data_IF_612211856846
#
_entry.id   IF_612211856846
#
_cell.length_a   1.000
_cell.length_b   1.000
_cell.length_c   1.000
_cell.angle_alpha   90.00
_cell.angle_beta   90.00
_cell.angle_gamma   90.00
#
_symmetry.space_group_name_H-M   'P 1'
#
loop_
_entity.id
_entity.type
_entity.pdbx_description
1 polymer ?
#
# COMPACT_ATOMS: atom_id res chain seq x y z
N UNK A 1 -11.83 48.42 7.82
CA UNK A 1 -11.66 47.48 8.17
C UNK A 1 -12.22 45.76 8.22
N UNK A 2 -12.42 44.73 7.15
CA UNK A 2 -13.19 43.62 6.81
C UNK A 2 -12.06 42.96 7.56
N UNK A 3 -12.91 41.95 8.66
CA UNK A 3 -12.09 40.69 9.01
C UNK A 3 -11.17 40.09 7.95
N UNK A 4 -11.88 39.72 6.79
CA UNK A 4 -10.80 39.66 5.76
C UNK A 4 -9.30 40.40 5.65
N UNK A 5 -9.28 41.52 5.65
CA UNK A 5 -8.13 42.51 5.53
C UNK A 5 -7.21 41.77 6.51
N UNK A 6 -7.41 41.95 7.87
CA UNK A 6 -6.63 41.42 9.00
C UNK A 6 -5.86 40.22 9.02
N UNK A 7 -6.92 38.95 8.39
CA UNK A 7 -6.00 37.67 8.27
C UNK A 7 -5.54 37.85 6.67
N UNK A 8 -5.23 38.81 5.80
CA UNK A 8 -4.71 38.74 4.70
C UNK A 8 -2.94 39.43 5.40
N UNK A 9 -3.11 40.63 6.11
CA UNK A 9 -2.07 40.66 6.83
C UNK A 9 -0.90 39.87 7.72
N UNK A 10 -2.03 39.21 8.44
CA UNK A 10 -1.37 38.72 9.00
C UNK A 10 -0.86 37.02 8.79
N UNK A 11 -1.56 36.78 7.63
CA UNK A 11 -0.61 35.63 6.54
C UNK A 11 0.34 36.28 5.72
N UNK A 12 0.58 37.05 5.51
CA UNK A 12 1.95 37.73 4.87
C UNK A 12 3.35 38.21 5.61
N UNK A 13 2.89 38.30 6.97
CA UNK A 13 3.82 38.40 8.02
C UNK A 13 4.46 37.43 8.35
N UNK A 14 3.61 36.21 8.36
CA UNK A 14 4.22 34.69 9.21
C UNK A 14 5.05 34.31 7.15
N UNK A 15 4.74 34.33 6.13
CA UNK A 15 5.15 33.93 5.01
C UNK A 15 6.89 35.05 4.92
N UNK A 16 6.81 36.14 5.38
CA UNK A 16 7.72 37.01 5.39
C UNK A 16 8.73 36.48 6.32
N UNK A 17 8.89 36.35 7.70
CA UNK A 17 9.13 35.82 9.02
C UNK A 17 9.88 33.99 8.59
N UNK A 18 8.95 33.72 8.09
CA UNK A 18 9.01 32.02 7.20
C UNK A 18 9.96 31.74 6.26
N UNK A 19 10.02 32.70 5.46
CA UNK A 19 10.85 32.52 4.05
C UNK A 19 11.90 33.06 4.12
N UNK A 20 12.41 33.99 4.95
CA UNK A 20 13.32 34.80 5.38
C UNK A 20 15.15 33.95 5.40
N UNK A 21 15.82 33.99 4.52
CA UNK A 21 17.07 33.28 4.48
C UNK A 21 17.73 33.74 4.94
N UNK A 22 18.22 35.14 5.78
CA UNK A 22 18.75 36.09 5.89
C UNK A 22 19.93 35.40 7.01
N UNK A 23 20.69 33.92 6.83
CA UNK A 23 21.30 33.13 7.28
C UNK A 23 22.58 33.06 6.22
N UNK A 24 23.71 33.96 6.15
CA UNK A 24 24.81 33.63 4.95
C UNK A 24 25.43 31.90 5.40
N UNK A 25 26.08 31.76 4.41
CA UNK A 25 26.68 30.26 4.33
C UNK A 25 27.94 30.56 5.13
N UNK A 26 27.70 30.32 6.22
CA UNK A 26 28.96 30.10 7.21
C UNK A 26 29.25 28.83 7.52
N UNK A 27 30.50 28.31 6.61
CA UNK A 27 30.70 26.69 7.20
C UNK A 27 31.29 26.56 8.29
N UNK A 28 29.87 26.77 9.27
CA UNK A 28 30.33 26.54 10.81
C UNK A 28 30.43 24.82 10.91
N UNK A 29 31.50 24.10 11.29
CA UNK A 29 31.60 22.85 12.04
C UNK A 29 30.42 21.98 13.11
N UNK A 30 29.67 21.53 11.86
CA UNK A 30 28.45 20.78 12.84
C UNK A 30 28.85 20.66 14.59
N UNK A 31 27.49 21.26 14.57
CA UNK A 31 27.26 21.53 16.39
C UNK A 31 27.46 19.97 16.92
N UNK A 32 28.10 19.52 18.13
CA UNK A 32 28.02 18.86 19.06
C UNK A 32 26.67 17.65 18.98
N UNK A 33 25.55 18.66 19.24
CA UNK A 33 24.45 18.09 19.33
C UNK A 33 24.11 17.51 17.42
N UNK A 34 24.60 18.30 16.51
CA UNK A 34 24.40 17.45 15.29
C UNK A 34 24.79 16.20 14.85
N UNK A 35 26.23 16.20 15.84
CA UNK A 35 26.93 15.11 15.42
C UNK A 35 26.12 13.89 16.24
N UNK A 36 26.08 14.24 17.18
CA UNK A 36 25.09 12.83 18.01
C UNK A 36 23.81 12.56 17.56
N UNK A 37 23.01 12.93 16.67
CA UNK A 37 22.28 12.69 16.15
C UNK A 37 22.42 11.55 14.84
N UNK A 38 23.42 12.08 14.19
CA UNK A 38 23.99 11.87 12.55
C UNK A 38 24.14 10.41 13.39
N UNK A 39 24.76 9.49 13.89
CA UNK A 39 25.07 8.53 14.37
C UNK A 39 23.97 7.21 14.42
N UNK A 40 22.91 7.58 14.24
CA UNK A 40 21.84 6.91 14.54
C UNK A 40 20.64 7.40 13.19
N UNK A 41 21.12 8.72 12.27
CA UNK A 41 20.32 9.03 12.00
C UNK A 41 21.31 10.05 10.42
N UNK A 42 21.87 8.99 9.97
CA UNK A 42 22.98 9.73 8.93
C UNK A 42 22.27 10.64 7.58
N UNK A 43 21.50 10.11 7.27
CA UNK A 43 20.68 10.78 6.08
C UNK A 43 19.36 10.47 6.67
N UNK A 44 18.56 11.74 5.37
CA UNK A 44 17.12 11.52 5.21
C UNK A 44 16.67 12.05 3.91
N UNK A 45 15.69 11.19 3.11
CA UNK A 45 15.04 11.57 2.10
C UNK A 45 14.58 13.04 1.79
N UNK A 46 14.77 13.73 0.84
CA UNK A 46 13.81 15.00 0.34
C UNK A 46 12.96 14.25 -0.30
N UNK A 47 11.78 15.35 -0.74
CA UNK A 47 10.67 14.96 -1.70
C UNK A 47 10.69 14.62 -2.82
N UNK A 48 12.15 14.67 -3.14
CA UNK A 48 12.42 14.28 -5.10
C UNK A 48 12.90 13.52 -4.81
N UNK A 49 13.24 12.59 -3.97
CA UNK A 49 13.77 11.43 -4.02
C UNK A 49 15.23 11.08 -3.60
N UNK A 50 15.62 12.77 -3.79
CA UNK A 50 17.52 13.11 -3.51
C UNK A 50 17.30 12.96 -1.37
N UNK A 51 18.67 12.12 -1.51
CA UNK A 51 19.08 11.65 0.09
C UNK A 51 20.52 12.10 0.17
N UNK A 52 20.08 13.35 1.35
CA UNK A 52 20.95 14.29 2.15
C UNK A 52 21.38 13.91 3.53
N UNK A 53 22.63 14.64 3.85
CA UNK A 53 22.81 14.27 5.28
C UNK A 53 21.84 15.04 6.24
N UNK A 54 21.59 14.43 7.28
CA UNK A 54 20.75 14.81 8.55
C UNK A 54 21.17 16.40 8.92
N UNK A 55 20.35 17.32 9.12
CA UNK A 55 20.85 18.70 9.67
C UNK A 55 19.84 19.13 10.98
N UNK A 56 20.67 18.57 12.20
CA UNK A 56 19.79 19.06 13.18
C UNK A 56 19.35 20.45 13.45
N UNK A 57 20.27 21.28 12.69
CA UNK A 57 20.14 22.94 12.95
C UNK A 57 19.17 23.43 11.76
N UNK A 58 18.93 22.70 11.13
CA UNK A 58 17.36 23.43 10.31
C UNK A 58 15.86 22.71 11.38
N UNK A 59 16.09 21.93 11.72
CA UNK A 59 15.21 21.76 12.59
C UNK A 59 14.91 22.83 13.79
N UNK A 60 16.43 23.06 14.09
CA UNK A 60 15.82 24.34 15.51
C UNK A 60 15.18 25.18 15.01
N UNK A 61 16.01 25.59 13.51
CA UNK A 61 15.58 26.84 12.94
C UNK A 61 14.22 26.89 12.39
N UNK A 62 13.96 25.78 11.72
CA UNK A 62 12.77 25.83 11.67
C UNK A 62 11.31 26.16 12.32
N UNK A 63 11.68 25.30 13.72
CA UNK A 63 10.81 25.37 14.49
C UNK A 63 10.88 27.17 15.59
N UNK A 64 12.08 27.52 15.68
CA UNK A 64 12.53 28.96 15.92
C UNK A 64 11.52 30.23 14.88
N UNK A 65 11.48 29.63 13.39
CA UNK A 65 10.93 30.78 12.89
C UNK A 65 9.26 30.48 13.00
N UNK A 66 8.78 29.53 13.27
CA UNK A 66 7.36 29.21 13.78
C UNK A 66 6.99 29.70 14.82
N UNK A 67 8.04 29.88 15.94
CA UNK A 67 7.47 30.49 17.27
C UNK A 67 7.91 31.96 17.27
N UNK A 68 8.51 32.48 16.39
CA UNK A 68 8.50 34.21 16.07
C UNK A 68 7.38 34.29 15.49
N UNK A 69 7.13 33.55 14.02
CA UNK A 69 5.82 33.75 13.72
C UNK A 69 4.46 33.68 14.25
N UNK A 70 4.74 32.73 15.27
CA UNK A 70 3.41 32.98 16.28
C UNK A 70 3.03 33.53 17.44
N UNK A 71 4.49 34.42 17.53
CA UNK A 71 4.46 35.50 18.97
C UNK A 71 4.87 35.17 19.81
N UNK A 72 5.11 33.53 20.13
CA UNK A 72 5.26 32.52 21.29
C UNK A 72 6.65 31.76 21.06
N UNK A 73 6.75 32.03 21.96
CA UNK A 73 8.34 31.36 22.88
C UNK A 73 9.57 31.47 22.41
N UNK A 74 10.63 30.57 22.34
CA UNK A 74 12.05 31.21 22.69
C UNK A 74 13.20 30.41 22.01
N UNK A 75 14.19 30.83 21.68
CA UNK A 75 15.50 30.08 20.89
C UNK A 75 15.76 28.68 21.58
N UNK A 76 15.68 28.71 23.42
CA UNK A 76 16.34 28.15 24.02
C UNK A 76 15.02 26.85 24.13
N UNK A 77 13.79 27.25 23.91
CA UNK A 77 12.59 26.78 23.70
C UNK A 77 12.76 25.74 22.44
N UNK A 78 12.73 26.85 21.50
CA UNK A 78 13.09 26.13 19.93
C UNK A 78 14.12 24.57 19.87
N UNK A 79 15.21 25.20 20.40
CA UNK A 79 16.09 24.06 20.59
C UNK A 79 15.89 22.69 21.31
N UNK A 80 14.68 22.55 22.48
CA UNK A 80 14.31 22.17 22.90
C UNK A 80 13.55 21.09 22.34
N UNK A 81 12.67 21.64 21.77
CA UNK A 81 11.55 20.94 21.29
C UNK A 81 12.50 20.11 19.61
N UNK A 82 13.38 20.79 19.22
CA UNK A 82 14.23 20.10 18.37
C UNK A 82 14.79 19.02 18.90
N UNK A 83 15.43 18.97 19.64
CA UNK A 83 15.69 17.96 20.29
C UNK A 83 14.96 16.44 20.73
N UNK A 84 13.54 16.74 21.29
CA UNK A 84 12.70 15.89 21.09
C UNK A 84 12.42 15.64 19.89
N UNK A 85 12.24 16.06 18.49
CA UNK A 85 11.61 15.71 17.41
C UNK A 85 12.77 14.77 16.96
N UNK A 86 14.05 15.08 17.48
CA UNK A 86 15.45 14.08 17.10
C UNK A 86 15.33 12.97 17.77
N UNK A 87 15.10 13.18 18.83
CA UNK A 87 14.78 12.04 19.69
C UNK A 87 14.13 10.53 19.44
N UNK A 88 12.33 11.51 18.90
CA UNK A 88 11.81 10.65 18.21
C UNK A 88 12.18 9.67 17.16
N UNK A 89 12.79 10.43 16.17
CA UNK A 89 13.56 10.02 15.00
C UNK A 89 14.44 8.92 15.00
N UNK A 90 15.35 9.05 15.92
CA UNK A 90 16.36 8.53 16.63
C UNK A 90 15.60 7.11 17.18
N UNK A 91 14.75 7.35 17.89
CA UNK A 91 13.91 6.54 18.40
C UNK A 91 13.40 5.71 17.25
N UNK A 92 12.83 5.69 16.76
CA UNK A 92 12.20 4.78 15.36
C UNK A 92 12.97 3.83 14.73
N UNK A 93 14.61 5.20 14.33
CA UNK A 93 15.74 4.46 13.37
C UNK A 93 16.50 3.57 14.43
N UNK A 94 16.24 3.49 15.80
CA UNK A 94 16.82 2.33 16.54
C UNK A 94 15.72 0.81 16.44
N UNK A 95 14.21 1.13 16.50
CA UNK A 95 13.59 0.03 16.51
C UNK A 95 13.95 -0.51 15.46
N UNK A 96 13.74 -0.10 13.67
CA UNK A 96 14.10 -0.25 12.36
C UNK A 96 15.23 -0.30 11.87
N UNK A 97 15.65 -1.52 11.86
CA UNK A 97 17.47 -1.34 11.01
C UNK A 97 17.29 -0.75 9.87
N UNK A 98 16.41 -0.60 8.95
CA UNK A 98 16.50 0.34 7.36
C UNK A 98 15.98 1.67 7.44
N UNK A 99 15.08 2.09 8.95
CA UNK A 99 14.62 3.24 8.59
C UNK A 99 15.18 4.26 7.98
N UNK A 100 15.00 5.39 6.96
CA UNK A 100 15.20 6.46 6.10
C UNK A 100 13.92 7.40 6.77
N UNK A 101 14.36 8.46 7.22
CA UNK A 101 13.35 9.41 7.65
C UNK A 101 13.40 10.80 6.23
N UNK A 102 12.18 10.92 5.89
CA UNK A 102 12.00 11.71 5.14
C UNK A 102 11.77 13.25 5.60
N UNK A 103 11.83 14.13 4.67
CA UNK A 103 11.50 15.64 4.88
C UNK A 103 9.86 15.67 5.69
N UNK A 104 9.19 15.08 4.87
CA UNK A 104 7.62 14.94 5.41
C UNK A 104 7.64 14.52 6.80
N UNK A 105 7.75 13.29 7.21
CA UNK A 105 8.00 12.81 8.44
C UNK A 105 8.10 13.37 9.70
N UNK A 106 9.62 14.25 8.79
CA UNK A 106 10.32 14.93 9.80
C UNK A 106 9.28 16.11 10.06
N UNK A 107 8.69 16.72 9.05
CA UNK A 107 8.38 18.16 9.93
C UNK A 107 6.57 17.65 9.94
N UNK A 108 5.72 16.39 10.10
CA UNK A 108 4.82 16.02 10.69
C UNK A 108 5.13 15.74 12.49
N UNK A 109 6.29 15.53 12.71
CA UNK A 109 7.31 15.12 13.89
C UNK A 109 7.22 16.99 14.36
N UNK A 110 7.79 17.79 13.86
CA UNK A 110 7.49 19.07 14.27
C UNK A 110 6.54 19.44 14.72
N UNK A 111 5.57 19.47 13.42
CA UNK A 111 3.81 19.66 14.20
C UNK A 111 3.46 19.25 15.06
N UNK A 112 3.18 17.90 15.61
CA UNK A 112 3.08 17.32 16.70
C UNK A 112 3.96 17.63 18.13
N UNK A 113 5.07 17.32 17.86
CA UNK A 113 6.03 18.69 19.09
C UNK A 113 5.53 19.69 19.59
N UNK A 114 4.96 20.41 18.45
CA UNK A 114 4.41 21.82 18.51
C UNK A 114 3.31 21.92 19.41
N UNK A 115 2.47 21.21 19.04
CA UNK A 115 1.27 21.04 20.06
C UNK A 115 1.09 20.15 20.83
N UNK A 116 1.86 19.49 21.36
CA UNK A 116 2.46 18.73 22.51
C UNK A 116 3.00 19.52 23.57
N UNK A 117 3.81 20.32 23.05
CA UNK A 117 4.23 21.28 23.91
C UNK A 117 3.67 22.75 24.09
N UNK A 118 2.36 22.81 23.52
CA UNK A 118 1.00 23.64 24.00
C UNK A 118 1.46 24.69 22.99
N UNK A 119 2.46 24.96 22.22
CA UNK A 119 3.04 25.85 21.21
C UNK A 119 2.13 25.98 20.42
N UNK A 120 0.68 27.06 20.51
CA UNK A 120 -0.52 26.56 19.27
C UNK A 120 -0.37 27.24 18.63
N UNK A 121 0.43 28.87 18.66
CA UNK A 121 0.35 29.43 18.03
C UNK A 121 1.52 29.48 16.90
N UNK A 122 2.42 29.15 17.14
CA UNK A 122 3.63 28.23 16.32
C UNK A 122 3.28 27.53 15.84
N UNK A 123 2.54 26.08 16.24
CA UNK A 123 2.05 25.02 15.32
C UNK A 123 1.37 25.52 14.53
N UNK A 124 0.44 26.96 14.30
CA UNK A 124 -0.98 27.09 13.12
C UNK A 124 0.02 27.67 12.22
N UNK A 125 1.22 28.63 12.67
CA UNK A 125 1.87 29.05 11.82
C UNK A 125 3.28 28.42 10.79
N UNK A 126 2.82 27.32 11.59
CA UNK A 126 3.85 26.59 10.98
C UNK A 126 3.87 25.20 9.74
N UNK A 127 2.11 24.87 10.54
CA UNK A 127 1.22 23.94 9.16
C UNK A 127 0.60 25.49 8.25
N UNK A 128 0.10 26.69 8.47
CA UNK A 128 -0.25 27.23 7.61
C UNK A 128 0.95 27.55 6.04
N UNK A 129 2.36 27.88 6.83
CA UNK A 129 3.62 28.10 6.22
C UNK A 129 3.60 26.57 4.86
N UNK A 130 3.66 25.82 5.86
CA UNK A 130 3.56 24.22 4.50
C UNK A 130 2.46 24.45 3.72
N UNK A 131 1.65 24.41 4.54
CA UNK A 131 0.59 24.41 2.87
C UNK A 131 0.74 25.41 2.01
N UNK A 132 0.76 26.74 2.48
CA UNK A 132 0.57 27.69 1.17
C UNK A 132 1.94 27.43 0.63
N UNK A 133 3.61 26.85 0.86
CA UNK A 133 4.70 26.57 0.45
C UNK A 133 4.15 25.00 -0.71
N UNK A 134 3.17 24.18 -0.28
CA UNK A 134 2.70 23.19 -1.09
C UNK A 134 1.87 23.94 -2.17
N UNK A 135 1.32 24.82 -2.14
CA UNK A 135 0.26 25.45 -3.08
C UNK A 135 1.09 26.38 -4.27
N UNK A 136 2.10 27.22 -3.26
CA UNK A 136 3.32 27.44 -4.34
C UNK A 136 3.74 26.75 -5.37
N UNK A 137 4.71 25.33 -4.73
CA UNK A 137 5.18 24.49 -5.68
C UNK A 137 3.83 24.14 -6.69
N UNK A 138 3.06 23.83 -6.53
CA UNK A 138 2.12 23.54 -7.11
C UNK A 138 1.54 24.13 -8.53
N UNK A 139 1.40 25.32 -8.01
CA UNK A 139 1.35 26.58 -9.24
C UNK A 139 3.47 27.05 -9.95
N UNK A 140 3.58 26.80 -9.00
CA UNK A 140 5.51 26.52 -10.01
C UNK A 140 5.37 25.57 -11.13
N UNK A 141 4.65 24.73 -11.57
CA UNK A 141 4.38 23.68 -12.55
C UNK A 141 3.74 24.35 -14.07
N UNK A 142 4.13 25.38 -14.36
CA UNK A 142 3.43 25.37 -15.50
C UNK A 142 2.78 24.31 -16.95
N UNK A 143 1.77 24.04 -16.22
CA UNK A 143 1.15 22.55 -16.63
C UNK A 143 0.96 23.30 -18.58
N UNK A 144 1.53 22.67 -19.51
CA UNK A 144 1.04 23.01 -20.93
C UNK A 144 0.06 23.35 -21.41
N UNK A 145 -0.20 24.26 -22.65
CA UNK A 145 -1.21 24.23 -23.11
C UNK A 145 -2.25 23.27 -23.76
N UNK A 146 -1.27 22.29 -24.24
CA UNK A 146 -1.81 21.58 -24.90
C UNK A 146 -2.29 20.63 -23.79
N UNK A 147 -1.77 20.37 -22.83
CA UNK A 147 -1.93 19.33 -21.63
C UNK A 147 -3.45 20.17 -21.08
N UNK A 148 -3.97 21.57 -21.03
CA UNK A 148 -4.69 22.51 -20.77
C UNK A 148 -5.97 22.16 -21.57
N UNK A 149 -5.30 21.80 -22.67
CA UNK A 149 -6.82 21.75 -23.48
C UNK A 149 -7.33 20.47 -23.37
N UNK A 150 -6.45 19.44 -23.40
CA UNK A 150 -6.82 18.20 -23.24
C UNK A 150 -7.59 17.37 -22.40
N UNK A 151 -7.30 18.25 -21.09
CA UNK A 151 -7.72 18.21 -19.73
C UNK A 151 -9.40 18.73 -19.74
N UNK A 152 -8.98 20.09 -20.17
CA UNK A 152 -10.82 20.72 -20.93
C UNK A 152 -11.67 19.64 -21.57
N UNK A 153 -11.09 18.84 -22.29
CA UNK A 153 -11.93 18.34 -23.58
C UNK A 153 -12.39 16.73 -22.11
N UNK A 154 -11.57 16.16 -21.88
CA UNK A 154 -11.78 14.94 -20.71
C UNK A 154 -12.83 15.46 -19.44
N UNK A 155 -12.95 16.69 -19.63
CA UNK A 155 -13.59 17.26 -18.46
C UNK A 155 -15.18 17.17 -18.84
N UNK A 156 -15.26 17.43 -20.27
CA UNK A 156 -16.83 17.84 -20.75
C UNK A 156 -17.53 16.42 -19.94
N UNK A 157 -16.43 15.31 -20.50
CA UNK A 157 -17.44 13.74 -20.21
C UNK A 157 -17.07 13.47 -18.87
N UNK A 158 -16.13 13.83 -17.92
CA UNK A 158 -16.39 13.60 -16.42
C UNK A 158 -17.20 14.85 -15.69
N UNK A 159 -18.55 15.15 -16.77
CA UNK A 159 -19.51 15.97 -16.28
C UNK A 159 -18.82 17.27 -15.20
N UNK A 160 -17.90 17.65 -15.67
CA UNK A 160 -17.05 19.37 -15.37
C UNK A 160 -17.18 19.11 -13.45
N UNK A 161 -16.85 17.73 -13.25
CA UNK A 161 -17.16 17.22 -11.43
C UNK A 161 -15.37 17.47 -10.89
N UNK A 162 -15.40 18.04 -10.29
CA UNK A 162 -13.95 18.04 -9.90
C UNK A 162 -13.18 16.61 -8.65
N UNK A 163 -14.34 16.23 -8.25
CA UNK A 163 -14.15 14.82 -7.14
C UNK A 163 -13.82 13.93 -8.55
N UNK A 164 -14.88 14.09 -9.56
CA UNK A 164 -14.26 12.68 -10.76
C UNK A 164 -13.49 12.66 -11.62
N UNK A 165 -12.58 14.14 -12.06
CA UNK A 165 -11.39 14.01 -12.43
C UNK A 165 -10.28 14.02 -11.40
N UNK A 166 -10.55 14.07 -9.98
CA UNK A 166 -9.48 13.61 -9.05
C UNK A 166 -9.24 12.00 -8.92
N UNK A 167 -10.53 11.26 -9.06
CA UNK A 167 -10.68 10.12 -8.70
C UNK A 167 -10.13 9.43 -9.74
N UNK A 168 -10.25 10.01 -10.88
CA UNK A 168 -10.22 9.22 -12.62
C UNK A 168 -8.45 9.65 -12.21
N UNK A 169 -7.80 10.61 -12.19
CA UNK A 169 -6.65 11.00 -12.37
C UNK A 169 -5.40 10.12 -11.06
N UNK A 170 -6.22 10.09 -10.25
CA UNK A 170 -5.33 9.31 -8.86
C UNK A 170 -5.56 7.94 -9.28
N UNK A 171 -6.39 7.24 -10.16
CA UNK A 171 -6.94 6.03 -9.67
C UNK A 171 -6.87 4.52 -10.99
N UNK A 172 -6.96 6.03 -12.24
CA UNK A 172 -7.65 5.14 -13.35
C UNK A 172 -6.68 5.60 -14.78
N UNK A 173 -6.19 6.66 -14.71
CA UNK A 173 -5.25 7.64 -15.40
C UNK A 173 -3.74 6.84 -15.23
N UNK A 174 -3.58 6.42 -16.45
CA UNK A 174 -2.28 5.70 -16.68
C UNK A 174 -0.96 6.82 -17.19
N UNK A 175 0.20 6.21 -16.34
CA UNK A 175 1.38 7.23 -17.56
C UNK A 175 1.85 6.46 -18.61
N UNK A 176 2.06 7.45 -19.20
CA UNK A 176 2.83 7.67 -20.41
C UNK A 176 4.12 7.77 -20.83
N UNK A 177 5.23 6.82 -20.76
CA UNK A 177 6.00 7.39 -20.85
C UNK A 177 6.95 8.27 -22.39
N UNK A 178 6.20 7.59 -23.39
CA UNK A 178 5.46 8.34 -24.85
C UNK A 178 5.16 9.95 -24.35
N UNK A 179 4.42 10.05 -23.79
CA UNK A 179 3.73 11.64 -23.90
C UNK A 179 4.32 12.55 -22.54
N UNK A 180 5.32 11.51 -21.69
CA UNK A 180 5.93 12.29 -20.47
C UNK A 180 4.84 12.60 -19.32
N UNK A 181 3.25 12.10 -19.75
CA UNK A 181 2.23 12.51 -18.61
C UNK A 181 1.11 11.36 -18.68
N UNK A 182 0.47 11.52 -17.51
CA UNK A 182 -0.86 11.13 -17.61
C UNK A 182 -2.34 10.98 -18.73
N UNK A 183 -2.23 9.73 -18.79
CA UNK A 183 -3.71 9.68 -20.26
C UNK A 183 -4.65 10.52 -19.64
N UNK A 184 -5.67 11.53 -20.58
CA UNK A 184 -6.81 11.97 -20.26
C UNK A 184 -7.89 10.66 -20.34
N UNK A 185 -9.11 10.99 -20.06
CA UNK A 185 -10.37 9.92 -20.02
C UNK A 185 -10.29 9.68 -21.46
N UNK A 186 -10.50 10.73 -22.76
CA UNK A 186 -10.39 10.26 -23.99
C UNK A 186 -9.37 8.72 -24.73
N UNK A 187 -7.98 9.17 -24.34
CA UNK A 187 -7.02 8.78 -24.45
C UNK A 187 -7.33 7.12 -23.68
N UNK A 188 -7.84 7.24 -22.46
CA UNK A 188 -7.80 6.21 -21.60
C UNK A 188 -9.05 5.07 -22.28
N UNK A 189 -9.46 5.35 -22.85
CA UNK A 189 -11.14 5.11 -23.82
C UNK A 189 -10.55 4.72 -24.59
N UNK A 190 -10.29 5.35 -25.85
CA UNK A 190 -9.06 5.09 -26.73
C UNK A 190 -8.11 3.47 -26.84
N UNK A 191 -7.43 3.65 -25.40
CA UNK A 191 -6.47 2.12 -25.34
C UNK A 191 -7.29 1.39 -25.42
N UNK A 192 -8.94 1.23 -24.38
CA UNK A 192 -9.47 0.34 -24.02
C UNK A 192 -9.93 -0.60 -25.44
N UNK A 193 -10.25 1.05 -26.20
CA UNK A 193 -11.18 -0.16 -27.10
C UNK A 193 -9.91 -0.13 -28.38
N UNK A 194 -9.01 0.18 -28.17
CA UNK A 194 -8.14 -0.62 -29.08
C UNK A 194 -7.55 -2.18 -28.98
N UNK A 195 -7.53 -1.87 -27.81
CA UNK A 195 -7.20 -3.60 -27.07
C UNK A 195 -8.58 -4.42 -26.76
N UNK A 196 -9.66 -3.96 -27.06
CA UNK A 196 -10.63 -4.81 -27.39
C UNK A 196 -11.15 -5.09 -28.78
N UNK A 197 -10.53 -4.47 -29.21
CA UNK A 197 -10.58 -4.71 -31.05
C UNK A 197 -9.26 -5.82 -31.52
N UNK A 198 -8.15 -5.56 -31.19
CA UNK A 198 -7.22 -6.57 -31.10
C UNK A 198 -7.86 -8.29 -30.49
N UNK A 199 -8.49 -8.00 -29.46
CA UNK A 199 -9.01 -9.36 -29.24
C UNK A 199 -10.16 -9.86 -29.33
N UNK A 200 -10.99 -8.95 -29.89
CA UNK A 200 -12.62 -9.21 -30.66
C UNK A 200 -12.85 -9.51 -32.07
N UNK A 201 -11.43 -8.64 -32.96
CA UNK A 201 -11.40 -8.43 -34.26
C UNK A 201 -12.66 -8.18 -35.24
N UNK A 202 -13.11 -8.74 -35.73
CA UNK A 202 -14.47 -9.01 -37.05
C UNK A 202 -15.79 -8.89 -35.81
N UNK A 203 -15.98 -9.88 -34.83
CA UNK A 203 -17.03 -9.79 -33.95
C UNK A 203 -18.17 -8.82 -33.76
N UNK A 204 -17.28 -7.25 -34.18
CA UNK A 204 -18.12 -5.94 -34.01
C UNK A 204 -17.52 -5.63 -35.23
N UNK A 205 -18.92 -5.12 -36.01
CA UNK A 205 -18.43 -3.66 -37.02
C UNK A 205 -17.74 -2.91 -37.08
N UNK A 206 -17.10 -1.76 -37.58
CA UNK A 206 -16.69 -0.38 -37.30
C UNK A 206 -17.63 0.17 -36.35
N UNK A 207 -19.33 0.27 -36.54
CA UNK A 207 -20.45 1.17 -36.35
C UNK A 207 -20.32 0.96 -35.32
N UNK A 208 -20.37 -0.39 -34.92
CA UNK A 208 -20.51 -1.23 -33.23
C UNK A 208 -19.07 -0.44 -32.66
N UNK A 209 -18.00 -0.57 -32.83
CA UNK A 209 -17.00 0.12 -32.24
C UNK A 209 -16.91 1.10 -31.44
N UNK A 210 -17.60 2.24 -32.64
CA UNK A 210 -17.61 3.32 -32.61
C UNK A 210 -18.96 4.01 -31.01
N UNK A 211 -20.18 2.77 -31.59
CA UNK A 211 -21.16 3.42 -30.47
C UNK A 211 -20.59 2.72 -29.19
N UNK A 212 -20.10 1.76 -29.13
CA UNK A 212 -19.51 1.11 -27.77
C UNK A 212 -18.32 2.16 -27.04
N UNK A 213 -17.88 2.76 -28.21
CA UNK A 213 -16.57 3.86 -27.39
C UNK A 213 -17.14 4.84 -26.97
N UNK A 214 -18.21 5.49 -27.93
CA UNK A 214 -19.27 6.70 -27.81
C UNK A 214 -20.08 6.56 -25.91
N UNK A 215 -20.77 5.81 -26.05
CA UNK A 215 -21.43 4.98 -24.97
C UNK A 215 -20.52 5.48 -23.59
N UNK A 216 -19.00 4.61 -23.84
CA UNK A 216 -18.47 4.38 -22.66
C UNK A 216 -17.56 5.97 -22.59
N UNK A 217 -17.28 6.68 -23.67
CA UNK A 217 -17.07 8.08 -23.51
C UNK A 217 -18.02 8.88 -22.59
N UNK A 218 -19.11 8.88 -22.97
CA UNK A 218 -20.50 9.52 -22.14
C UNK A 218 -20.78 9.05 -20.89
N UNK A 219 -19.74 7.80 -20.54
CA UNK A 219 -20.27 7.18 -19.19
C UNK A 219 -21.36 6.53 -18.87
N UNK A 220 -22.29 6.58 -20.10
CA UNK A 220 -23.61 5.55 -20.57
C UNK A 220 -23.56 4.32 -20.10
N UNK A 221 -22.07 3.60 -20.42
CA UNK A 221 -22.00 2.34 -19.66
C UNK A 221 -20.59 2.28 -19.51
N UNK A 222 -20.17 1.23 -18.33
CA UNK A 222 -18.85 1.19 -17.28
C UNK A 222 -18.34 -0.39 -17.93
N UNK A 223 -17.52 -0.44 -18.85
CA UNK A 223 -16.87 -1.81 -18.66
C UNK A 223 -16.35 -2.09 -17.31
N UNK A 224 -15.80 -3.45 -17.84
CA UNK A 224 -14.53 -3.35 -16.47
C UNK A 224 -13.93 -2.45 -15.93
N UNK A 225 -13.49 -2.09 -14.58
CA UNK A 225 -12.65 -0.83 -14.27
C UNK A 225 -11.63 -1.51 -14.36
N UNK A 226 -11.60 -2.83 -14.29
CA UNK A 226 -9.94 -3.02 -13.86
C UNK A 226 -9.43 -3.52 -14.90
N UNK A 227 -10.09 -3.91 -15.82
CA UNK A 227 -9.92 -3.92 -17.58
C UNK A 227 -9.85 -2.42 -18.18
N UNK A 228 -10.62 -1.42 -18.04
CA UNK A 228 -10.00 -0.10 -18.37
C UNK A 228 -8.85 0.16 -17.70
N UNK A 229 -8.42 0.18 -16.73
CA UNK A 229 -7.10 0.32 -16.23
C UNK A 229 -5.84 -0.28 -16.80
N UNK A 230 -6.02 -1.78 -16.84
CA UNK A 230 -5.04 -2.88 -17.43
C UNK A 230 -5.03 -2.93 -18.72
N UNK A 231 -6.42 -2.81 -19.87
CA UNK A 231 -5.99 -2.70 -21.22
C UNK A 231 -4.81 -2.29 -21.67
N UNK A 232 -3.77 -3.28 -23.09
CA UNK A 232 -2.98 -3.07 -23.68
C UNK A 232 -1.71 -3.41 -22.90
N UNK A 233 -0.62 -3.04 -22.45
CA UNK A 233 0.60 -3.51 -22.15
C UNK A 233 0.37 -4.46 -21.20
N UNK A 234 0.14 -4.13 -20.05
CA UNK A 234 -0.43 -4.92 -18.44
C UNK A 234 -1.44 -6.55 -19.05
N UNK A 235 -2.35 -5.88 -19.67
CA UNK A 235 -3.07 -7.06 -20.16
C UNK A 235 -2.72 -8.39 -20.98
N UNK A 236 -1.97 -7.88 -21.44
CA UNK A 236 -1.14 -8.68 -23.14
C UNK A 236 -0.08 -9.21 -22.21
N UNK A 237 0.66 -8.87 -20.99
CA UNK A 237 1.65 -9.40 -20.88
C UNK A 237 0.78 -10.97 -19.44
N UNK A 238 -0.18 -10.51 -18.81
CA UNK A 238 -0.84 -11.45 -18.20
C UNK A 238 -2.55 -10.64 -18.07
N UNK A 239 -3.49 -11.70 -18.54
CA UNK A 239 -4.92 -11.36 -18.32
C UNK A 239 -5.43 -11.63 -17.28
N UNK A 240 -4.79 -11.59 -16.50
CA UNK A 240 -5.27 -11.87 -14.94
C UNK A 240 -5.30 -10.95 -14.11
N UNK A 241 -4.74 -9.50 -14.51
CA UNK A 241 -4.71 -8.06 -14.01
C UNK A 241 -6.15 -7.56 -14.79
N UNK A 242 -6.62 -8.34 -15.39
CA UNK A 242 -8.29 -8.19 -15.96
C UNK A 242 -9.34 -8.16 -14.89
N UNK A 243 -8.98 -8.86 -14.05
CA UNK A 243 -10.13 -9.87 -12.88
C UNK A 243 -10.01 -8.56 -11.66
N UNK A 244 -11.67 -8.61 -11.16
CA UNK A 244 -11.25 -7.94 -9.78
C UNK A 244 -10.89 -8.90 -8.72
N UNK A 245 -11.87 -10.17 -8.78
CA UNK A 245 -11.79 -10.46 -7.46
C UNK A 245 -11.27 -12.71 -8.16
N UNK A 246 -10.65 -13.04 -7.24
CA UNK A 246 -10.11 -14.46 -7.56
C UNK A 246 -10.59 -15.44 -5.80
N UNK A 247 -10.42 -16.18 -6.04
CA UNK A 247 -10.57 -17.47 -4.61
C UNK A 247 -9.65 -18.73 -5.19
N UNK A 248 -8.41 -18.99 -3.90
CA UNK A 248 -7.41 -20.01 -4.00
C UNK A 248 -8.12 -20.92 -2.55
N UNK A 249 -8.50 -22.38 -2.62
CA UNK A 249 -8.01 -23.05 -0.86
C UNK A 249 -6.90 -23.77 -1.18
N UNK A 250 -5.58 -23.05 -0.39
CA UNK A 250 -4.66 -23.55 -0.49
C UNK A 250 -4.14 -25.20 0.20
N UNK A 251 -4.32 -26.05 -0.83
CA UNK A 251 -4.04 -27.23 -0.32
C UNK A 251 -2.61 -27.63 -0.39
N UNK A 252 -1.58 -26.88 -0.97
CA UNK A 252 -0.56 -27.34 -2.36
C UNK A 252 0.61 -26.27 -1.57
N UNK A 253 1.61 -26.29 -1.26
CA UNK A 253 3.02 -25.31 -1.36
C UNK A 253 2.41 -24.34 -2.63
N UNK A 254 2.69 -24.66 -4.03
CA UNK A 254 2.54 -23.94 -4.92
C UNK A 254 1.36 -22.91 -4.65
N UNK A 255 0.00 -23.00 -3.98
CA UNK A 255 -1.28 -22.40 -4.12
C UNK A 255 -0.62 -20.92 -3.23
N UNK A 256 0.09 -20.75 -2.44
CA UNK A 256 0.77 -19.97 -2.13
C UNK A 256 1.56 -18.85 -2.97
N UNK A 257 2.19 -18.91 -4.06
CA UNK A 257 2.69 -18.58 -5.11
C UNK A 257 2.07 -18.57 -6.13
N UNK A 258 0.96 -18.87 -6.46
CA UNK A 258 -0.46 -18.43 -6.67
C UNK A 258 -1.31 -17.15 -6.25
N UNK A 259 -1.44 -17.11 -5.08
CA UNK A 259 -1.81 -16.20 -4.07
C UNK A 259 -1.02 -15.15 -4.30
N UNK A 260 0.33 -15.36 -4.40
CA UNK A 260 1.34 -14.25 -4.19
C UNK A 260 1.26 -13.37 -5.72
N UNK A 261 0.94 -14.25 -6.61
CA UNK A 261 1.01 -13.97 -8.07
C UNK A 261 -0.09 -13.04 -8.25
N UNK A 262 -1.30 -13.32 -8.15
CA UNK A 262 -2.39 -12.87 -8.54
C UNK A 262 -2.25 -11.51 -7.66
N UNK A 263 -2.23 -11.45 -6.83
CA UNK A 263 -2.36 -10.65 -5.83
C UNK A 263 -1.23 -9.17 -5.93
N UNK A 264 0.08 -9.65 -7.01
CA UNK A 264 0.81 -8.64 -7.46
C UNK A 264 0.55 -8.35 -8.89
N UNK A 265 -0.76 -8.95 -9.53
CA UNK A 265 -1.73 -8.80 -10.57
C UNK A 265 -2.78 -7.69 -10.05
N UNK A 266 -2.70 -7.56 -8.86
CA UNK A 266 -3.33 -6.46 -8.23
C UNK A 266 -4.84 -7.58 -7.97
N UNK A 267 -5.58 -8.55 -8.32
CA UNK A 267 -6.81 -8.74 -7.75
C UNK A 267 -7.09 -9.53 -6.66
N UNK A 268 -8.13 -8.53 -6.11
CA UNK A 268 -8.78 -9.31 -4.37
C UNK A 268 -8.67 -10.68 -4.70
N UNK A 269 -8.62 -11.27 -3.38
CA UNK A 269 -8.35 -12.25 -3.11
C UNK A 269 -8.89 -12.99 -1.96
N UNK A 270 -10.19 -13.94 -2.21
CA UNK A 270 -10.13 -14.78 -1.08
C UNK A 270 -10.08 -15.84 -1.08
N UNK A 271 -9.30 -16.16 0.45
CA UNK A 271 -8.76 -17.34 0.56
C UNK A 271 -9.10 -18.77 1.30
N UNK A 272 -9.40 -20.13 1.19
CA UNK A 272 -9.41 -20.64 2.54
C UNK A 272 -8.63 -20.97 3.86
N UNK A 273 -9.01 -21.09 4.57
CA UNK A 273 -8.46 -21.35 6.12
C UNK A 273 -8.68 -22.40 6.69
N UNK A 274 -10.02 -22.77 6.02
CA UNK A 274 -10.33 -23.83 6.42
C UNK A 274 -9.70 -25.01 6.77
N UNK A 275 -10.32 -26.40 8.05
CA UNK A 275 -9.17 -27.52 8.22
C UNK A 275 -9.53 -28.27 6.84
N UNK A 276 -10.50 -28.60 5.71
CA UNK A 276 -10.43 -29.41 4.74
C UNK A 276 -9.04 -29.33 3.93
N UNK A 277 -8.89 -27.98 3.90
CA UNK A 277 -7.97 -27.30 2.90
C UNK A 277 -6.96 -27.44 3.32
N UNK A 278 -6.19 -26.88 4.78
CA UNK A 278 -4.88 -26.98 5.30
C UNK A 278 -4.94 -28.15 5.52
N UNK A 279 -5.36 -29.33 5.58
CA UNK A 279 -5.01 -30.59 6.30
C UNK A 279 -4.26 -31.46 4.67
N UNK A 280 -4.55 -31.35 4.09
CA UNK A 280 -3.87 -30.95 2.87
C UNK A 280 -2.50 -31.03 2.58
N UNK A 281 -2.35 -29.48 3.13
CA UNK A 281 -0.95 -29.32 3.53
C UNK A 281 0.28 -30.60 3.70
N UNK A 282 1.59 -30.53 2.92
CA UNK A 282 2.28 -32.03 3.47
C UNK A 282 2.71 -31.82 5.16
N UNK A 283 2.91 -32.46 6.08
CA UNK A 283 4.01 -32.37 7.47
C UNK A 283 5.11 -31.95 6.61
N UNK A 284 5.47 -30.98 7.86
CA UNK A 284 7.16 -30.33 7.61
C UNK A 284 8.03 -31.15 8.70
N UNK A 285 8.74 -31.40 7.49
CA UNK A 285 10.02 -32.34 7.77
C UNK A 285 10.87 -31.75 9.24
N UNK A 286 11.79 -32.40 10.07
CA UNK A 286 12.37 -31.85 10.97
C UNK A 286 13.81 -31.48 10.25
N UNK A 287 14.40 -30.09 10.68
CA UNK A 287 15.70 -29.67 10.37
C UNK A 287 16.75 -30.24 9.97
N UNK A 288 17.75 -30.55 9.00
CA UNK A 288 18.16 -31.67 8.75
C UNK A 288 19.90 -31.01 8.35
N UNK A 289 19.67 -29.66 8.80
CA UNK A 289 20.96 -28.63 9.05
C UNK A 289 21.57 -28.58 7.69
N UNK A 290 21.03 -29.26 6.14
CA UNK A 290 21.53 -29.17 4.61
C UNK A 290 21.27 -27.78 4.29
N UNK A 291 22.03 -26.72 3.78
CA UNK A 291 21.59 -25.90 2.77
C UNK A 291 21.96 -26.04 1.64
N UNK A 292 20.58 -25.58 1.11
CA UNK A 292 20.60 -25.70 -0.79
C UNK A 292 21.45 -24.73 -1.26
N UNK A 293 20.97 -24.88 -2.31
CA UNK A 293 22.41 -24.15 -2.87
C UNK A 293 21.12 -22.43 -3.71
N UNK A 294 22.39 -21.22 -3.24
CA UNK A 294 21.97 -20.44 -3.43
C UNK A 294 20.97 -20.11 -4.61
N UNK A 295 20.20 -19.46 -4.41
CA UNK A 295 18.62 -18.99 -5.13
C UNK A 295 18.99 -17.63 -5.65
N UNK A 296 19.38 -17.01 -6.90
CA UNK A 296 18.87 -15.83 -7.26
C UNK A 296 17.28 -15.76 -7.45
N UNK A 297 16.75 -14.25 -7.52
CA UNK A 297 15.93 -14.58 -7.68
C UNK A 297 15.64 -13.26 -8.82
N UNK A 298 14.77 -13.57 -9.55
CA UNK A 298 14.54 -12.97 -11.13
C UNK A 298 13.41 -11.44 -10.26
N UNK A 299 13.64 -10.80 -11.23
CA UNK A 299 13.10 -9.19 -10.86
C UNK A 299 11.75 -9.05 -11.90
N UNK A 300 11.11 -10.15 -11.63
CA UNK A 300 9.55 -10.54 -12.05
C UNK A 300 8.69 -10.96 -11.31
N UNK A 301 7.69 -10.62 -11.37
CA UNK A 301 6.03 -11.63 -10.44
C UNK A 301 6.07 -12.74 -10.43
N UNK A 302 6.64 -13.19 -11.48
CA UNK A 302 6.79 -14.81 -11.28
C UNK A 302 8.04 -15.44 -10.74
N UNK A 303 9.28 -14.79 -11.02
CA UNK A 303 10.67 -14.64 -9.71
C UNK A 303 10.19 -14.84 -8.41
N UNK A 304 9.74 -13.67 -8.00
CA UNK A 304 9.01 -13.92 -6.72
C UNK A 304 8.68 -14.99 -5.99
N UNK A 305 7.50 -15.27 -7.00
CA UNK A 305 6.66 -16.46 -6.49
C UNK A 305 6.98 -17.35 -6.69
N UNK A 306 8.04 -18.15 -7.72
CA UNK A 306 8.67 -18.85 -8.12
C UNK A 306 9.72 -19.12 -6.56
N UNK A 307 10.52 -18.03 -6.49
CA UNK A 307 11.23 -18.23 -5.39
C UNK A 307 10.53 -18.25 -3.69
N UNK A 308 9.50 -17.47 -3.63
CA UNK A 308 8.47 -18.66 -2.73
C UNK A 308 8.21 -19.76 -2.35
N UNK A 309 7.93 -20.44 -3.45
CA UNK A 309 7.33 -21.86 -3.53
C UNK A 309 8.52 -22.69 -3.38
N UNK A 310 9.79 -22.29 -4.10
CA UNK A 310 10.87 -22.94 -3.91
C UNK A 310 11.52 -23.10 -2.16
N UNK A 311 11.19 -21.83 -1.43
CA UNK A 311 11.33 -21.55 0.08
C UNK A 311 10.60 -22.43 0.71
N UNK A 312 9.62 -22.91 0.41
CA UNK A 312 8.37 -23.57 0.88
C UNK A 312 9.05 -24.68 0.87
N UNK A 313 8.76 -25.47 -0.22
CA UNK A 313 9.03 -26.88 -0.31
C UNK A 313 10.30 -26.82 0.15
N UNK A 314 11.41 -26.56 0.10
CA UNK A 314 12.60 -26.51 1.05
C UNK A 314 12.88 -26.39 2.41
N UNK A 315 11.84 -25.69 3.11
CA UNK A 315 11.53 -25.51 4.49
C UNK A 315 10.83 -26.60 5.24
N UNK A 316 9.81 -26.96 4.35
CA UNK A 316 9.35 -28.08 4.40
C UNK A 316 9.45 -29.75 4.25
N UNK A 317 11.03 -29.58 3.82
CA UNK A 317 11.28 -31.12 3.31
C UNK A 317 12.56 -31.27 4.20
N UNK A 318 12.53 -30.15 5.39
CA UNK A 318 14.10 -29.78 6.45
C UNK A 318 14.99 -29.47 5.69
N UNK A 319 15.04 -28.96 4.71
CA UNK A 319 16.65 -27.86 4.24
C UNK A 319 15.81 -26.66 4.30
N UNK A 320 17.18 -26.09 4.40
CA UNK A 320 17.68 -24.60 4.28
C UNK A 320 17.96 -24.04 3.01
N UNK A 321 17.38 -22.97 2.71
CA UNK A 321 18.12 -22.15 1.54
C UNK A 321 18.50 -20.66 1.45
N UNK A 322 19.46 -20.38 0.95
CA UNK A 322 19.26 -18.97 0.73
C UNK A 322 19.27 -18.27 -0.70
N UNK A 323 18.61 -17.03 -0.52
CA UNK A 323 18.02 -16.01 -1.40
C UNK A 323 19.09 -15.12 -1.82
N UNK A 324 19.51 -14.57 -3.66
CA UNK A 324 20.27 -13.86 -3.34
C UNK A 324 19.32 -12.81 -4.10
N UNK A 325 19.07 -11.54 -3.35
CA UNK A 325 18.23 -10.10 -4.27
C UNK A 325 18.45 -9.18 -4.64
N UNK A 326 20.17 -9.43 -4.62
CA UNK A 326 21.02 -8.04 -5.65
C UNK A 326 20.59 -7.95 -7.09
N UNK A 327 19.88 -9.00 -7.92
CA UNK A 327 19.24 -8.50 -9.14
C UNK A 327 17.61 -7.73 -9.10
N UNK A 328 17.60 -7.52 -7.98
CA UNK A 328 16.07 -6.87 -7.64
C UNK A 328 16.42 -5.70 -8.08
N UNK A 329 15.07 -4.91 -8.40
CA UNK A 329 15.08 -3.31 -8.66
C UNK A 329 15.16 -2.48 -7.12
N UNK A 330 15.47 -1.65 -6.20
CA UNK A 330 15.60 -1.09 -5.49
C UNK A 330 14.35 -0.25 -5.35
N UNK A 331 13.94 0.10 -4.70
CA UNK A 331 13.03 0.85 -3.98
C UNK A 331 12.12 1.90 -4.76
N UNK A 332 11.36 2.53 -5.19
CA UNK A 332 11.61 3.98 -6.18
C UNK A 332 11.56 3.71 -7.47
N UNK A 333 12.01 2.51 -7.93
CA UNK A 333 12.39 2.68 -9.39
C UNK A 333 10.83 2.09 -10.05
N UNK A 334 10.58 2.71 -11.03
CA UNK A 334 9.40 2.63 -12.40
C UNK A 334 9.08 1.06 -12.32
N UNK A 335 8.05 1.20 -12.03
CA UNK A 335 7.34 -0.55 -12.63
C UNK A 335 6.56 -0.56 -14.43
N UNK A 336 7.22 -1.11 -15.33
CA UNK A 336 7.20 -0.91 -16.32
C UNK A 336 5.96 -1.13 -17.08
N UNK A 337 5.08 -2.10 -16.36
CA UNK A 337 4.47 -2.89 -17.13
C UNK A 337 2.72 -2.39 -16.26
N UNK A 338 2.76 -2.36 -15.03
CA UNK A 338 1.74 -2.18 -14.05
C UNK A 338 1.43 -0.48 -13.60
N UNK A 339 2.66 0.29 -14.00
CA UNK A 339 2.64 1.91 -13.74
C UNK A 339 2.67 1.59 -12.03
N UNK A 340 2.84 2.33 -11.28
CA UNK A 340 3.61 2.89 -10.07
C UNK A 340 5.28 2.62 -9.72
N UNK A 341 5.78 2.35 -8.76
CA UNK A 341 7.09 2.37 -8.32
C UNK A 341 7.25 0.59 -7.07
N UNK A 342 8.48 0.49 -7.36
CA UNK A 342 8.90 -0.64 -6.88
C UNK A 342 9.19 -0.22 -5.37
N UNK A 343 8.91 -1.35 -3.90
CA UNK A 343 9.31 -1.55 -2.69
C UNK A 343 10.43 -1.84 -2.84
N UNK A 344 11.23 -2.27 -3.71
CA UNK A 344 12.66 -2.57 -3.45
C UNK A 344 12.26 -4.12 -2.60
N UNK A 345 13.64 -4.93 -2.41
CA UNK A 345 13.78 -6.44 -1.93
C UNK A 345 13.11 -6.86 -0.20
N UNK A 346 13.24 -5.80 -0.03
CA UNK A 346 13.14 -5.44 1.96
C UNK A 346 11.52 -6.25 1.91
N UNK A 347 10.48 -6.31 1.44
CA UNK A 347 9.05 -6.54 1.76
C UNK A 347 9.73 -8.63 1.14
N UNK A 348 9.80 -8.94 0.45
CA UNK A 348 10.00 -9.74 0.08
C UNK A 348 10.92 -11.16 0.95
N UNK A 349 12.16 -10.30 1.36
CA UNK A 349 12.73 -10.91 2.20
C UNK A 349 12.30 -10.63 3.92
N UNK A 350 11.48 -9.95 4.51
CA UNK A 350 10.53 -10.29 5.53
C UNK A 350 9.07 -11.42 4.95
N UNK A 351 8.82 -11.24 4.33
CA UNK A 351 7.69 -12.73 3.90
C UNK A 351 8.60 -13.90 4.09
N UNK A 352 9.90 -14.20 3.11
CA UNK A 352 10.72 -15.37 3.43
C UNK A 352 10.94 -15.54 4.69
N UNK A 353 11.70 -14.58 5.62
CA UNK A 353 11.79 -14.57 6.61
C UNK A 353 10.36 -14.89 7.93
N UNK A 354 9.12 -14.67 7.67
CA UNK A 354 8.51 -14.39 8.83
C UNK A 354 7.52 -15.88 8.40
N UNK A 355 7.89 -16.39 7.43
CA UNK A 355 7.06 -17.73 6.61
C UNK A 355 7.66 -18.84 7.05
N UNK A 356 9.37 -18.83 6.84
CA UNK A 356 10.11 -19.90 7.16
C UNK A 356 10.27 -20.10 8.77
N UNK A 357 10.28 -18.92 9.30
CA UNK A 357 9.84 -19.16 11.15
C UNK A 357 8.32 -19.83 11.32
N UNK A 358 7.87 -19.50 10.80
CA UNK A 358 6.31 -20.01 11.14
C UNK A 358 6.51 -21.64 10.96
N UNK A 359 6.87 -21.81 9.91
CA UNK A 359 7.05 -23.49 8.71
C UNK A 359 8.33 -24.04 10.08
N UNK A 360 9.72 -23.48 10.61
CA UNK A 360 10.83 -23.90 11.55
C UNK A 360 10.16 -24.40 12.87
N UNK A 361 8.56 -23.48 13.56
CA UNK A 361 7.95 -23.18 14.68
C UNK A 361 7.11 -24.80 14.90
N UNK A 362 7.25 -25.29 13.45
CA UNK A 362 6.26 -26.63 13.52
C UNK A 362 6.53 -27.55 12.86
N UNK A 363 8.22 -27.63 13.33
CA UNK A 363 8.77 -29.33 12.77
C UNK A 363 8.00 -30.42 13.43
N UNK A 364 8.02 -31.52 12.71
CA UNK A 364 7.32 -32.51 12.81
C UNK A 364 5.84 -32.88 12.77
N UNK A 365 4.92 -31.38 12.39
CA UNK A 365 3.73 -31.31 12.29
C UNK A 365 2.94 -30.53 10.94
N UNK A 366 1.70 -30.33 10.73
CA UNK A 366 1.32 -29.69 9.92
C UNK A 366 0.87 -28.22 10.66
N UNK A 367 0.98 -27.31 9.08
CA UNK A 367 0.72 -25.91 9.79
C UNK A 367 -0.61 -26.10 10.58
N UNK A 368 -1.25 -25.11 11.07
CA UNK A 368 -2.76 -24.63 11.47
C UNK A 368 -2.99 -23.87 10.43
N UNK A 369 -4.51 -23.43 10.80
CA UNK A 369 -5.63 -23.04 9.90
C UNK A 369 -4.92 -21.38 10.36
N UNK A 370 -4.74 -21.26 11.55
CA UNK A 370 -3.76 -19.87 11.76
C UNK A 370 -2.47 -19.46 11.22
N UNK A 371 -1.61 -20.29 11.24
CA UNK A 371 -0.64 -20.26 10.31
C UNK A 371 -0.42 -20.24 8.81
N UNK A 372 -1.28 -20.85 8.48
CA UNK A 372 -1.74 -20.27 6.69
C UNK A 372 -2.23 -18.85 6.58
N UNK A 373 -3.44 -18.76 7.50
CA UNK A 373 -3.84 -16.95 7.64
C UNK A 373 -2.89 -16.60 7.74
N UNK A 374 -1.88 -16.27 8.46
CA UNK A 374 -1.06 -15.64 8.85
C UNK A 374 -0.30 -15.17 8.00
N UNK A 375 0.06 -16.38 7.29
CA UNK A 375 1.61 -16.51 5.87
C UNK A 375 0.45 -15.77 4.82
N UNK A 376 -0.78 -15.77 4.06
CA UNK A 376 -1.32 -15.07 3.24
C UNK A 376 -1.58 -14.05 3.80
N UNK A 377 -2.26 -13.51 4.81
CA UNK A 377 -1.96 -11.94 5.10
C UNK A 377 -1.01 -11.50 4.88
N UNK A 378 0.59 -12.15 5.35
CA UNK A 378 1.83 -11.74 5.21
C UNK A 378 2.18 -11.13 3.65
N UNK A 379 1.74 -12.40 2.94
CA UNK A 379 1.58 -11.99 0.98
C UNK A 379 0.69 -10.58 0.84
N UNK A 380 -0.38 -10.65 1.45
CA UNK A 380 -1.17 -9.36 1.85
C UNK A 380 -0.16 -7.95 1.50
N UNK A 381 0.46 -8.22 2.44
CA UNK A 381 1.06 -6.72 3.31
C UNK A 381 2.54 -6.47 2.36
N UNK A 382 2.94 -7.53 1.52
CA UNK A 382 4.27 -7.10 0.74
C UNK A 382 3.84 -6.59 -0.45
N UNK A 383 2.46 -7.14 -1.06
CA UNK A 383 1.47 -6.67 -1.82
C UNK A 383 0.95 -5.43 -2.32
N UNK A 384 0.40 -4.51 -0.60
CA UNK A 384 0.69 -3.23 -0.63
C UNK A 384 2.27 -2.81 -0.55
N UNK A 385 2.90 -2.93 -0.18
CA UNK A 385 4.51 -2.13 0.10
C UNK A 385 4.79 -2.11 -1.56
N UNK A 386 4.32 -3.39 -2.16
CA UNK A 386 5.19 -3.26 -3.77
C UNK A 386 4.51 -2.03 -4.29
N UNK A 387 3.66 -0.60 -4.36
CA UNK A 387 2.77 -0.18 -4.54
C UNK A 387 1.83 -0.43 -5.87
N UNK A 388 1.72 -1.54 -6.25
CA UNK A 388 0.39 -1.99 -7.07
C UNK A 388 -0.77 -2.05 -6.88
N UNK A 389 -1.63 -1.10 -5.97
CA UNK A 389 -3.09 -1.17 -5.32
C UNK A 389 -2.90 -1.91 -4.17
N UNK A 390 -3.97 -1.68 -3.01
CA UNK A 390 -3.92 -2.03 -1.87
C UNK A 390 -4.64 -3.73 -2.30
N UNK A 391 -4.47 -4.73 -1.56
CA UNK A 391 -4.08 -5.97 -1.49
C UNK A 391 -5.40 -5.85 -0.64
N UNK A 392 -6.88 -6.59 -1.42
CA UNK A 392 -8.37 -6.88 -0.33
C UNK A 392 -8.37 -8.29 -0.65
N UNK A 393 -8.08 -9.01 0.84
CA UNK A 393 -8.02 -10.00 1.14
C UNK A 393 -8.94 -10.41 1.86
N UNK A 394 -10.08 -11.77 1.55
CA UNK A 394 -10.73 -12.49 2.82
C UNK A 394 -10.52 -13.38 3.16
N UNK A 395 -10.49 -14.04 4.22
CA UNK A 395 -10.49 -15.61 4.61
C UNK A 395 -11.62 -16.11 5.21
N UNK A 396 -11.80 -17.19 4.46
CA UNK A 396 -12.70 -17.82 5.33
C UNK A 396 -12.33 -18.64 5.74
N UNK A 397 -12.86 -19.58 7.05
CA UNK A 397 -12.42 -20.25 8.26
C UNK A 397 -14.06 -21.28 8.71
N UNK A 398 -13.28 -22.07 9.34
CA UNK A 398 -14.89 -23.07 10.08
C UNK A 398 -15.00 -22.08 11.12
N UNK A 399 -16.39 -22.67 11.29
CA UNK A 399 -17.37 -22.04 12.21
C UNK A 399 -16.59 -22.18 13.13
N UNK A 400 -16.53 -23.54 14.13
CA UNK A 400 -16.07 -23.90 14.84
C UNK A 400 -14.10 -23.00 15.19
N UNK A 401 -13.63 -22.78 14.28
CA UNK A 401 -12.17 -22.46 14.44
C UNK A 401 -12.17 -21.73 14.93
N UNK A 402 -11.96 -21.73 16.70
CA UNK A 402 -11.85 -20.38 17.67
C UNK A 402 -10.74 -19.38 17.38
N UNK A 403 -9.00 -20.56 17.08
CA UNK A 403 -7.91 -19.64 16.58
C UNK A 403 -8.24 -18.71 16.20
N UNK A 404 -8.51 -19.08 14.78
CA UNK A 404 -9.14 -17.75 13.56
C UNK A 404 -10.00 -16.59 14.34
N UNK A 405 -11.53 -16.93 14.85
CA UNK A 405 -12.21 -16.72 15.27
C UNK A 405 -11.51 -14.98 16.18
N UNK A 406 -11.00 -15.40 17.54
CA UNK A 406 -10.27 -14.67 18.23
C UNK A 406 -8.48 -14.29 17.56
N UNK A 407 -8.49 -14.61 16.40
CA UNK A 407 -7.39 -14.18 16.03
C UNK A 407 -6.71 -12.50 15.68
N UNK A 408 -8.04 -11.73 15.97
CA UNK A 408 -7.86 -9.86 15.62
C UNK A 408 -8.46 -9.66 17.16
N UNK A 409 -8.64 -10.33 17.89
CA UNK A 409 -9.01 -10.00 19.98
C UNK A 409 -7.77 -9.03 20.33
N UNK A 410 -8.19 -7.49 20.98
CA UNK A 410 -6.97 -7.10 21.53
C UNK A 410 -6.20 -6.06 20.85
N UNK A 411 -5.21 -6.15 21.05
CA UNK A 411 -3.57 -5.25 20.35
C UNK A 411 -3.00 -5.86 19.48
N UNK A 412 -3.98 -6.78 18.35
CA UNK A 412 -3.17 -7.66 17.77
C UNK A 412 -2.27 -7.08 16.46
N UNK A 413 -2.79 -6.11 15.98
CA UNK A 413 -2.08 -4.72 15.34
C UNK A 413 -0.72 -4.35 15.47
N UNK A 414 -0.38 -4.63 17.16
CA UNK A 414 0.74 -4.58 17.56
C UNK A 414 1.89 -5.71 17.50
N UNK A 415 1.59 -7.05 17.54
CA UNK A 415 1.69 -8.38 17.81
C UNK A 415 1.71 -8.76 16.33
N UNK A 416 0.85 -8.71 15.62
CA UNK A 416 0.05 -9.93 14.58
C UNK A 416 0.10 -8.87 13.28
N UNK A 417 0.31 -7.55 13.41
CA UNK A 417 0.08 -6.73 11.95
C UNK A 417 -0.61 -7.13 11.18
N UNK A 418 0.08 -8.31 10.31
CA UNK A 418 -0.30 -8.61 9.06
C UNK A 418 -1.42 -9.34 8.62
N UNK A 419 -2.16 -9.27 9.94
CA UNK A 419 -3.96 -9.79 10.10
C UNK A 419 -5.26 -8.33 9.81
N UNK A 420 -4.14 -7.38 9.70
CA UNK A 420 -5.09 -6.44 9.30
C UNK A 420 -5.46 -6.49 8.12
N UNK A 421 -4.72 -7.47 6.61
CA UNK A 421 -4.89 -7.57 5.48
C UNK A 421 -5.66 -7.87 5.17
N UNK A 422 -6.78 -8.92 5.70
CA UNK A 422 -7.71 -9.86 5.55
C UNK A 422 -9.05 -9.58 6.48
N UNK A 423 -9.62 -9.37 5.93
CA UNK A 423 -11.50 -9.67 6.87
C UNK A 423 -11.21 -10.59 6.93
N UNK A 424 -12.47 -11.45 7.99
CA UNK A 424 -12.39 -12.16 8.38
C UNK A 424 -13.79 -13.28 7.95
N UNK A 425 -14.02 -14.11 7.57
CA UNK A 425 -15.33 -14.31 7.86
C UNK A 425 -15.77 -16.00 8.29
N UNK A 426 -16.52 -16.34 8.97
CA UNK A 426 -16.74 -17.74 9.28
C UNK A 426 -18.13 -18.44 7.89
N UNK A 427 -17.37 -19.81 8.02
CA UNK A 427 -18.76 -20.22 6.94
C UNK A 427 -19.61 -21.13 7.06
N UNK A 428 -20.86 -20.93 6.60
CA UNK A 428 -22.11 -21.80 7.25
C UNK A 428 -22.59 -22.54 6.27
N UNK A 429 -21.96 -23.34 6.71
CA UNK A 429 -22.21 -24.87 5.54
C UNK A 429 -23.94 -25.50 5.86
N UNK A 430 -24.22 -24.99 6.99
CA UNK A 430 -25.90 -25.55 7.01
C UNK A 430 -26.41 -24.40 8.36
N UNK A 431 -27.36 -24.41 8.43
CA UNK A 431 -28.19 -23.42 9.31
C UNK A 431 -27.55 -23.92 10.90
N UNK A 432 -26.87 -22.47 11.26
CA UNK A 432 -26.22 -22.79 12.65
C UNK A 432 -27.94 -23.27 13.68
N UNK A 433 -26.96 -24.12 14.80
CA UNK A 433 -28.26 -23.27 16.14
C UNK A 433 -28.10 -22.04 16.28
N UNK A 434 -29.47 -21.92 17.35
CA UNK A 434 -29.11 -20.98 18.33
C UNK A 434 -28.12 -20.40 19.23
N UNK A 435 -27.58 -21.52 19.69
CA UNK A 435 -26.09 -21.38 20.78
C UNK A 435 -24.98 -21.01 19.86
N UNK A 436 -25.19 -21.51 18.28
CA UNK A 436 -23.73 -21.13 17.86
C UNK A 436 -23.78 -19.68 17.51
N UNK A 437 -25.07 -19.60 16.75
CA UNK A 437 -24.75 -18.24 16.37
C UNK A 437 -24.87 -17.05 17.47
N UNK A 438 -25.57 -17.44 18.32
CA UNK A 438 -25.30 -16.40 19.63
C UNK A 438 -23.65 -16.45 19.88
N UNK A 439 -23.18 -16.97 20.20
CA UNK A 439 -21.69 -17.54 20.50
C UNK A 439 -20.84 -16.43 19.72
N UNK A 440 -20.92 -17.05 17.89
CA UNK A 440 -20.39 -15.75 16.87
C UNK A 440 -20.71 -14.37 16.91
N UNK A 441 -22.05 -14.15 17.08
CA UNK A 441 -22.34 -12.85 17.20
C UNK A 441 -21.79 -12.23 18.59
N UNK A 442 -22.08 -12.63 19.83
CA UNK A 442 -21.28 -12.21 20.58
C UNK A 442 -19.90 -12.31 20.68
N UNK A 443 -18.93 -12.66 20.19
CA UNK A 443 -17.41 -12.31 19.66
C UNK A 443 -17.26 -11.88 18.75
N UNK A 444 -17.97 -11.27 18.19
CA UNK A 444 -18.07 -10.48 16.83
C UNK A 444 -18.59 -8.46 17.45
N UNK A 445 -19.15 -8.85 18.39
CA UNK A 445 -19.53 -7.91 19.11
C UNK A 445 -18.43 -7.23 20.17
N UNK A 446 -17.88 -8.46 21.21
CA UNK A 446 -16.97 -7.78 22.00
C UNK A 446 -16.03 -8.02 21.32
N UNK A 447 -15.34 -7.88 20.03
CA UNK A 447 -13.98 -7.93 19.51
C UNK A 447 -13.94 -6.48 18.97
N UNK A 448 -15.39 -6.03 18.69
CA UNK A 448 -14.95 -4.51 18.42
C UNK A 448 -14.52 -4.06 17.19
N UNK A 449 -14.28 -4.93 16.28
CA UNK A 449 -13.28 -5.13 14.98
C UNK A 449 -14.64 -4.95 13.75
N UNK A 450 -15.77 -5.44 13.57
CA UNK A 450 -16.57 -5.76 13.19
C UNK A 450 -16.81 -7.14 12.53
N UNK A 451 -15.40 -8.06 13.18
CA UNK A 451 -15.15 -9.78 12.33
C UNK A 451 -15.21 -10.43 13.53
N UNK A 452 -15.76 -11.96 12.92
CA UNK A 452 -15.58 -12.68 11.74
C UNK A 452 -16.97 -12.12 11.28
N UNK A 453 -17.17 -11.55 9.57
CA UNK A 453 -18.24 -11.76 9.01
C UNK A 453 -19.00 -12.97 8.39
N UNK A 454 -20.18 -13.75 8.39
CA UNK A 454 -20.78 -14.41 8.06
C UNK A 454 -21.04 -15.02 6.30
N UNK A 455 -20.33 -15.85 5.89
CA UNK A 455 -20.41 -16.78 4.66
C UNK A 455 -21.42 -17.88 4.52
N UNK A 456 -22.78 -17.61 4.32
CA UNK A 456 -23.38 -18.59 3.89
C UNK A 456 -23.66 -19.44 2.79
N UNK A 457 -22.46 -20.38 3.15
CA UNK A 457 -22.25 -21.31 1.65
C UNK A 457 -23.34 -22.54 1.55
N UNK A 458 -23.92 -22.52 2.31
CA UNK A 458 -25.77 -23.27 2.05
C UNK A 458 -26.30 -22.78 1.27
N UNK A 459 -26.40 -21.09 1.00
CA UNK A 459 -27.14 -20.50 0.73
C UNK A 459 -26.83 -20.39 -0.98
N UNK A 460 -25.52 -20.90 -1.49
CA UNK A 460 -24.91 -21.06 -2.74
C UNK A 460 -25.95 -21.59 -3.86
N UNK A 461 -26.35 -22.43 -3.81
CA UNK A 461 -26.91 -23.70 -4.61
C UNK A 461 -28.36 -22.72 -5.01
N UNK A 462 -28.80 -21.93 -4.23
CA UNK A 462 -30.50 -21.32 -4.50
C UNK A 462 -30.03 -20.31 -4.94
N UNK A 463 -28.61 -19.68 -4.74
CA UNK A 463 -28.45 -18.58 -5.49
C UNK A 463 -27.57 -18.20 -6.91
N UNK A 464 -26.88 -19.01 -7.16
CA UNK A 464 -26.17 -19.24 -8.32
C UNK A 464 -26.68 -19.51 -9.16
N UNK A 465 -26.58 -19.04 -10.64
CA UNK A 465 -26.95 -19.41 -11.94
C UNK A 465 -26.95 -20.72 -12.07
N UNK A 466 -28.08 -21.54 -12.90
CA UNK A 466 -27.85 -22.84 -12.88
C UNK A 466 -26.43 -22.95 -13.77
N UNK A 467 -25.76 -22.42 -14.92
CA UNK A 467 -24.37 -22.98 -15.35
C UNK A 467 -23.72 -23.00 -14.11
N UNK A 468 -23.38 -22.30 -13.54
CA UNK A 468 -22.45 -22.56 -12.48
C UNK A 468 -22.63 -23.97 -10.92
N UNK A 469 -23.64 -23.75 -10.77
CA UNK A 469 -24.33 -25.20 -9.93
C UNK A 469 -24.25 -26.32 -10.85
N UNK A 470 -24.20 -26.75 -12.04
CA UNK A 470 -23.51 -27.82 -12.59
C UNK A 470 -22.35 -28.21 -12.85
N UNK A 471 -21.01 -27.20 -12.67
CA UNK A 471 -20.14 -27.14 -12.10
C UNK A 471 -19.40 -27.66 -10.86
N UNK A 472 -19.83 -27.15 -10.05
CA UNK A 472 -20.15 -27.67 -8.59
C UNK A 472 -20.43 -28.65 -8.00
N UNK A 473 -21.37 -29.48 -8.60
CA UNK A 473 -21.29 -31.12 -8.45
C UNK A 473 -20.08 -31.79 -8.98
#
# INVERSE_FOLDING_TARGET
MSATSKTSLKNKKIDEIMSNNSHKKTTKKASKSSRSYRQFVPKIQKRDGEIVTFDFERIVHAIHKAMLAGEEGSDKEAELIAHRVAGDVVRIAKKYKNFMPTVEGLQDTVEKELILSDYVAASKAYIIYRERRAKVREQGVSVPEEVKKLTAESRKYLRNNTLSEFVYYTAYSRWSDEKGRRETWVETVDRYMDFMRENMGDKLNANEYAEVREAILQQDVCPSMRLLWSAGPAARESNVCAYNCSFVAPARLRDFGEIMYISMCGVGLGFSAESENVQQLPQIQRQKGVVAKTHVIDDSKEGWADAFILGLETWFSGKDIEFDYSGLRPAGAKLKTMGGRSSGPEPLIGLMAFAKEKIIARQGKRLRNIDVHDIVCKIGEIVVAGGVRRSALISMSDLDDVEIRDSKKGQFYMTEPQRMMANNSAVYTEKPTAEHFLDEWTALVKSKTGERGIFNAAGLDKQLPKRRTEHLK
#
